data_IF_572350941560
#
_entry.id   IF_572350941560
#
_cell.length_a   1.000
_cell.length_b   1.000
_cell.length_c   1.000
_cell.angle_alpha   90.00
_cell.angle_beta   90.00
_cell.angle_gamma   90.00
#
_symmetry.space_group_name_H-M   'P 1'
#
loop_
_entity.id
_entity.type
_entity.pdbx_description
1 polymer ?
#
# COMPACT_ATOMS: atom_id res chain seq x y z
N UNK A 1 -5.70 29.98 19.90
CA UNK A 1 -6.39 28.59 20.49
C UNK A 1 -6.56 27.72 19.25
N UNK A 2 -4.88 26.67 19.23
CA UNK A 2 -5.65 25.67 18.09
C UNK A 2 -6.14 24.72 18.63
N UNK A 3 -6.99 23.99 18.18
CA UNK A 3 -7.73 23.15 19.11
C UNK A 3 -6.67 21.95 18.83
N UNK A 4 -6.19 20.84 19.85
CA UNK A 4 -5.22 19.82 19.04
C UNK A 4 -5.92 18.69 18.40
N UNK A 5 -4.80 18.46 17.66
CA UNK A 5 -5.75 17.30 16.64
C UNK A 5 -5.57 16.48 17.72
N UNK A 6 -5.81 15.46 18.15
CA UNK A 6 -6.11 14.12 18.81
C UNK A 6 -5.52 13.46 17.60
N UNK A 7 -5.39 13.11 16.64
CA UNK A 7 -5.04 12.33 16.03
C UNK A 7 -4.03 12.61 14.81
N UNK A 8 -2.93 11.62 14.77
CA UNK A 8 -1.89 12.50 13.77
C UNK A 8 -2.63 12.38 12.53
N UNK A 9 -2.23 13.26 11.67
CA UNK A 9 -2.89 13.94 10.62
C UNK A 9 -2.60 12.50 9.34
N UNK A 10 -2.98 12.08 8.13
CA UNK A 10 -2.57 11.01 6.99
C UNK A 10 -1.58 12.13 6.61
N UNK A 11 -0.89 11.04 5.93
CA UNK A 11 0.12 11.42 4.64
C UNK A 11 -0.68 11.14 4.02
N UNK A 12 -0.79 12.03 2.52
CA UNK A 12 -1.44 11.70 1.21
C UNK A 12 -1.08 11.83 -0.01
N UNK A 13 -0.91 11.00 -0.90
CA UNK A 13 -0.21 11.33 -2.42
C UNK A 13 -1.35 11.29 -3.44
N UNK A 14 -1.23 12.34 -4.17
CA UNK A 14 -1.19 12.78 -5.62
C UNK A 14 -0.76 12.29 -6.72
N UNK A 15 -0.82 11.75 -7.57
CA UNK A 15 0.20 10.77 -8.43
C UNK A 15 -0.76 10.77 -9.61
N UNK A 16 -0.32 11.26 -11.12
CA UNK A 16 -0.35 10.43 -12.42
C UNK A 16 0.45 9.54 -12.43
N UNK A 17 0.19 8.42 -12.57
CA UNK A 17 1.06 7.25 -12.83
C UNK A 17 0.02 6.53 -14.19
N UNK A 18 -0.08 7.37 -14.98
CA UNK A 18 -0.79 6.70 -16.79
C UNK A 18 0.36 6.62 -17.60
N UNK A 19 1.33 7.34 -17.05
CA UNK A 19 2.48 6.67 -18.31
C UNK A 19 3.17 5.69 -18.35
N UNK A 20 3.30 5.14 -18.80
CA UNK A 20 4.53 3.56 -19.34
C UNK A 20 5.49 3.72 -18.05
N UNK A 21 6.10 2.77 -17.32
CA UNK A 21 7.07 2.50 -15.90
C UNK A 21 7.05 3.51 -15.21
N UNK A 22 5.53 4.42 -15.14
CA UNK A 22 5.84 5.45 -13.87
C UNK A 22 4.94 4.46 -12.15
N UNK A 23 6.49 4.52 -11.18
CA UNK A 23 6.42 4.23 -10.18
C UNK A 23 5.72 5.45 -9.08
N UNK A 24 5.15 5.29 -8.08
CA UNK A 24 5.04 5.71 -6.33
C UNK A 24 5.56 4.44 -5.86
N UNK A 25 6.86 5.03 -4.60
CA UNK A 25 7.29 4.63 -3.73
C UNK A 25 7.07 5.28 -2.45
N UNK A 26 6.42 4.29 -1.53
CA UNK A 26 6.32 5.48 -0.38
C UNK A 26 6.98 4.44 0.71
N UNK A 27 7.95 5.10 1.47
CA UNK A 27 8.52 4.91 2.43
C UNK A 27 7.44 4.53 3.76
N UNK A 28 7.51 3.47 4.18
CA UNK A 28 6.83 2.86 5.59
C UNK A 28 7.94 3.24 6.77
N UNK A 29 7.85 2.10 7.41
CA UNK A 29 8.79 1.74 9.01
C UNK A 29 10.17 1.66 8.16
N UNK A 30 9.76 -0.14 7.79
CA UNK A 30 11.21 -0.61 7.34
C UNK A 30 10.81 -1.40 6.26
N UNK A 31 9.66 -0.85 5.42
CA UNK A 31 9.37 -1.59 4.16
C UNK A 31 9.04 -0.10 3.36
N UNK A 32 9.08 -0.12 1.85
CA UNK A 32 8.74 0.26 0.55
C UNK A 32 7.47 -0.02 0.04
N UNK A 33 6.42 0.30 0.28
CA UNK A 33 5.06 0.52 -0.30
C UNK A 33 4.97 0.57 -2.16
N UNK A 34 4.98 0.45 -3.18
CA UNK A 34 5.37 0.85 -4.32
C UNK A 34 3.87 0.36 -5.05
N UNK A 35 3.86 1.58 -5.72
CA UNK A 35 2.35 1.60 -6.96
C UNK A 35 3.21 1.62 -8.10
N UNK A 36 2.95 0.69 -8.74
CA UNK A 36 3.26 0.55 -10.36
C UNK A 36 2.99 0.31 -11.19
N UNK A 37 2.75 1.20 -12.41
CA UNK A 37 2.15 1.11 -13.74
C UNK A 37 2.72 -0.75 -14.38
N UNK A 38 1.27 -1.15 -14.25
CA UNK A 38 1.42 -2.27 -15.10
C UNK A 38 1.13 -2.62 -16.42
N UNK A 39 -0.03 -2.16 -16.91
CA UNK A 39 -0.58 -2.21 -18.04
C UNK A 39 -1.38 -0.66 -18.30
N UNK A 40 -1.91 -0.37 -19.53
CA UNK A 40 -2.82 0.69 -19.60
C UNK A 40 -3.97 1.12 -18.72
N UNK A 41 -4.81 0.40 -18.07
CA UNK A 41 -5.88 0.05 -17.53
C UNK A 41 -5.75 -0.61 -16.09
N UNK A 42 -4.34 -1.13 -16.06
CA UNK A 42 -3.85 -1.56 -14.55
C UNK A 42 -2.45 -1.27 -13.99
N UNK A 43 -2.77 -1.24 -12.53
CA UNK A 43 -1.01 -1.06 -11.68
C UNK A 43 -1.12 -2.21 -10.86
N UNK A 44 0.15 -2.26 -10.57
CA UNK A 44 0.77 -3.67 -9.29
C UNK A 44 0.67 -3.18 -7.64
N UNK A 45 0.26 -3.51 -6.67
CA UNK A 45 1.00 -2.66 -5.21
C UNK A 45 1.71 -4.05 -4.78
N UNK A 46 2.80 -3.79 -4.31
CA UNK A 46 3.77 -4.14 -3.87
C UNK A 46 4.64 -3.64 -2.48
N UNK A 47 5.37 -4.39 -1.62
CA UNK A 47 6.00 -4.16 -0.73
C UNK A 47 7.52 -4.85 -0.68
N UNK A 48 8.80 -4.43 -0.64
CA UNK A 48 10.02 -4.54 -0.08
C UNK A 48 10.28 -3.96 1.09
N UNK A 49 11.56 -4.70 1.07
CA UNK A 49 12.12 -4.29 2.61
C UNK A 49 13.10 -3.22 2.34
N UNK A 50 13.20 -2.26 2.68
CA UNK A 50 14.04 -0.82 2.87
C UNK A 50 15.95 -1.59 2.75
N UNK A 51 16.13 -2.72 3.67
CA UNK A 51 16.97 -3.06 3.52
C UNK A 51 17.05 -4.55 3.07
N UNK A 52 17.33 -4.74 2.17
CA UNK A 52 17.23 -6.15 1.31
C UNK A 52 18.14 -7.32 1.89
N UNK A 53 19.01 -6.84 2.62
CA UNK A 53 19.70 -7.70 3.99
C UNK A 53 19.05 -7.99 5.04
N UNK A 54 18.00 -7.59 5.51
CA UNK A 54 17.07 -7.25 6.80
C UNK A 54 16.00 -7.56 6.19
N UNK A 55 15.37 -8.79 6.76
CA UNK A 55 13.48 -9.26 6.28
C UNK A 55 12.87 -8.52 7.62
N UNK A 56 11.78 -8.32 7.13
CA UNK A 56 10.92 -7.60 8.06
C UNK A 56 9.63 -8.77 8.30
N UNK A 57 9.64 -8.92 9.43
CA UNK A 57 8.36 -9.55 9.74
C UNK A 57 6.91 -8.93 10.09
N UNK A 58 6.07 -9.22 9.34
CA UNK A 58 4.92 -8.17 8.93
C UNK A 58 3.64 -9.36 9.29
N UNK A 59 2.48 -8.64 10.03
CA UNK A 59 1.31 -8.88 9.85
C UNK A 59 0.30 -7.95 8.66
N UNK A 60 -0.13 -8.59 7.78
CA UNK A 60 -0.66 -7.83 6.63
C UNK A 60 -1.88 -7.92 6.50
N UNK A 61 -3.28 -7.24 6.42
CA UNK A 61 -4.38 -7.56 5.82
C UNK A 61 -4.37 -6.58 4.72
N UNK A 62 -4.93 -6.99 3.54
CA UNK A 62 -5.44 -5.87 2.30
C UNK A 62 -6.96 -6.64 1.92
N UNK A 63 -8.05 -5.93 2.12
CA UNK A 63 -9.32 -5.91 1.49
C UNK A 63 -9.33 -4.95 0.01
N UNK A 64 -9.74 -5.59 -1.06
CA UNK A 64 -10.15 -4.76 -2.65
C UNK A 64 -11.80 -5.33 -2.17
N UNK A 65 -12.39 -3.48 -3.20
CA UNK A 65 -13.66 -4.03 -3.52
C UNK A 65 -13.78 -3.73 -4.83
N UNK A 66 -13.63 -4.83 -5.93
CA UNK A 66 -13.30 -4.52 -7.15
C UNK A 66 -15.17 -4.53 -7.75
N UNK A 67 -15.92 -3.52 -8.84
CA UNK A 67 -16.90 -3.55 -9.10
C UNK A 67 -18.14 -3.03 -8.35
N UNK A 68 -17.57 -2.90 -7.08
CA UNK A 68 -18.65 -2.69 -6.14
C UNK A 68 -19.34 -3.84 -5.73
N UNK A 69 -18.96 -5.42 -6.05
CA UNK A 69 -19.24 -6.65 -5.34
C UNK A 69 -18.41 -7.46 -5.38
N UNK A 70 -17.57 -8.03 -5.84
CA UNK A 70 -16.53 -8.64 -5.52
C UNK A 70 -15.41 -7.95 -4.60
N UNK A 71 -15.34 -9.00 -3.27
CA UNK A 71 -14.45 -8.88 -3.10
C UNK A 71 -13.41 -9.77 -2.30
N UNK A 72 -12.00 -9.19 -2.05
CA UNK A 72 -11.21 -9.66 -2.42
C UNK A 72 -10.45 -9.94 -1.15
N UNK A 73 -9.86 -10.46 -0.47
CA UNK A 73 -8.71 -10.34 1.07
C UNK A 73 -7.65 -11.18 0.59
N UNK A 74 -6.18 -10.34 1.18
CA UNK A 74 -5.04 -11.11 1.14
C UNK A 74 -4.82 -10.95 2.64
N UNK A 75 -4.00 -12.29 3.13
CA UNK A 75 -3.61 -12.15 4.67
C UNK A 75 -1.90 -12.57 4.47
N UNK A 76 -1.19 -11.96 5.33
CA UNK A 76 0.37 -12.44 5.51
C UNK A 76 0.38 -11.93 6.90
N UNK A 77 -0.17 -13.39 7.79
CA UNK A 77 -0.10 -13.30 8.99
C UNK A 77 1.74 -13.97 9.56
N UNK A 78 2.31 -13.48 10.31
CA UNK A 78 3.63 -13.85 10.81
C UNK A 78 4.86 -14.30 9.59
N UNK A 79 4.43 -13.23 8.72
CA UNK A 79 5.38 -13.16 7.19
C UNK A 79 6.46 -12.47 7.24
N UNK A 80 7.64 -13.12 6.85
CA UNK A 80 8.90 -12.81 6.86
C UNK A 80 9.33 -12.44 5.41
N UNK A 81 9.45 -10.70 5.20
CA UNK A 81 9.62 -10.01 3.93
C UNK A 81 10.43 -10.09 3.32
N UNK A 82 11.70 -10.85 2.71
CA UNK A 82 12.76 -10.62 2.42
C UNK A 82 13.23 -9.76 1.10
N UNK A 83 12.42 -10.18 0.01
CA UNK A 83 11.74 -9.39 -1.48
C UNK A 83 10.43 -9.03 -1.93
N UNK A 84 10.34 -8.17 -2.39
CA UNK A 84 9.52 -7.67 -3.50
C UNK A 84 8.34 -8.64 -3.40
N UNK A 85 7.06 -8.54 -2.87
CA UNK A 85 6.20 -9.16 -2.75
C UNK A 85 4.69 -8.23 -3.11
N UNK A 86 4.04 -9.12 -4.25
CA UNK A 86 2.77 -8.05 -4.68
C UNK A 86 2.09 -8.39 -3.77
N UNK A 87 0.93 -7.40 -3.11
CA UNK A 87 -0.17 -7.10 -2.22
C UNK A 87 -1.51 -7.46 -3.12
N UNK A 88 -1.36 -6.85 -4.34
CA UNK A 88 -2.12 -6.60 -5.67
C UNK A 88 -1.61 -6.88 -6.61
N UNK A 89 -1.69 -7.77 -7.46
CA UNK A 89 -0.96 -7.93 -8.45
C UNK A 89 -1.62 -7.50 -9.86
N UNK A 90 -2.97 -7.01 -10.01
CA UNK A 90 -3.47 -6.47 -10.96
C UNK A 90 -4.59 -5.04 -10.35
N UNK A 91 -4.70 -3.96 -10.22
CA UNK A 91 -5.54 -2.91 -9.77
C UNK A 91 -5.76 -2.58 -10.96
N UNK A 92 -7.40 -2.64 -11.08
CA UNK A 92 -8.02 -1.71 -11.85
C UNK A 92 -8.20 -0.66 -12.16
N UNK A 93 -7.67 0.46 -13.10
CA UNK A 93 -7.35 1.96 -12.59
C UNK A 93 -8.49 2.84 -13.04
N UNK A 94 -9.56 2.02 -13.27
CA UNK A 94 -10.83 2.96 -14.03
C UNK A 94 -12.08 3.23 -12.72
N UNK A 95 -11.65 3.55 -12.08
CA UNK A 95 -12.21 3.52 -10.34
C UNK A 95 -13.78 2.25 -10.00
N UNK A 96 -12.48 1.21 -10.38
CA UNK A 96 -13.41 -0.03 -9.98
C UNK A 96 -12.55 -0.77 -9.35
N UNK A 97 -11.85 0.06 -8.42
CA UNK A 97 -11.22 -0.91 -7.17
C UNK A 97 -11.11 0.16 -6.23
N UNK A 98 -11.38 -0.09 -4.91
CA UNK A 98 -10.89 0.54 -3.78
C UNK A 98 -10.44 -0.06 -2.74
N UNK A 99 -8.79 0.01 -2.10
CA UNK A 99 -7.95 -0.88 -1.37
C UNK A 99 -8.47 -0.01 0.16
N UNK A 100 -8.35 -0.96 1.33
CA UNK A 100 -8.07 -1.23 2.76
C UNK A 100 -7.05 -1.74 3.22
N UNK A 101 -5.75 -1.35 3.17
CA UNK A 101 -4.86 -2.22 3.78
C UNK A 101 -4.54 -1.44 5.26
N UNK A 102 -3.83 -3.09 6.39
CA UNK A 102 -3.18 -2.70 7.19
C UNK A 102 -1.77 -3.25 7.21
N UNK A 103 -1.08 -2.82 7.63
CA UNK A 103 0.34 -3.98 7.87
C UNK A 103 0.84 -3.35 9.17
N UNK A 104 1.38 -4.38 9.61
CA UNK A 104 2.02 -4.18 11.30
C UNK A 104 3.02 -4.89 11.18
N UNK A 105 4.43 -3.82 11.10
CA UNK A 105 5.88 -4.22 10.94
C UNK A 105 6.52 -4.64 12.83
N UNK A 106 7.07 -5.76 12.73
CA UNK A 106 7.60 -6.07 13.62
C UNK A 106 9.23 -5.33 13.87
N UNK A 107 10.09 -4.57 14.62
CA UNK A 107 10.77 -4.00 14.93
C UNK A 107 11.72 -5.37 15.69
N UNK A 108 12.79 -5.69 15.03
CA UNK A 108 13.99 -6.65 15.33
C UNK A 108 14.43 -6.77 16.54
N UNK A 109 14.30 -5.14 17.36
CA UNK A 109 15.03 -5.27 18.00
C UNK A 109 14.33 -5.35 19.66
N UNK A 110 13.06 -4.21 19.48
CA UNK A 110 12.33 -4.52 20.69
C UNK A 110 11.29 -4.96 20.64
N UNK A 111 10.93 -5.84 19.51
CA UNK A 111 9.80 -6.76 19.32
C UNK A 111 8.08 -6.36 19.22
N UNK A 112 8.35 -4.72 19.37
CA UNK A 112 7.01 -4.04 19.48
C UNK A 112 6.52 -4.33 18.13
N UNK A 113 5.25 -3.66 18.02
CA UNK A 113 5.01 -3.77 16.21
C UNK A 113 3.95 -2.34 16.23
N UNK A 114 4.36 -1.99 15.04
CA UNK A 114 4.09 -0.21 14.58
C UNK A 114 3.21 -0.52 13.55
N UNK A 115 1.72 -0.21 12.92
CA UNK A 115 0.95 -0.33 12.27
C UNK A 115 0.63 1.11 11.50
N UNK A 116 0.83 0.69 10.14
CA UNK A 116 0.77 1.80 8.90
C UNK A 116 -1.38 1.35 8.49
N UNK A 117 -1.76 2.06 8.24
CA UNK A 117 -2.92 1.99 7.54
C UNK A 117 -3.16 2.95 6.43
N UNK A 118 -3.15 2.08 5.26
CA UNK A 118 -3.19 2.43 3.83
C UNK A 118 -4.64 2.19 3.26
N UNK A 119 -4.83 3.69 2.53
CA UNK A 119 -5.84 3.53 1.72
C UNK A 119 -5.59 3.96 -0.07
N UNK A 120 -6.47 3.24 -0.87
CA UNK A 120 -6.10 3.55 -2.10
C UNK A 120 -7.57 3.91 -2.79
N UNK A 121 -7.22 4.71 -3.63
CA UNK A 121 -8.26 4.72 -4.97
C UNK A 121 -7.98 5.26 -6.41
N UNK A 122 -8.16 4.56 -7.24
CA UNK A 122 -7.38 4.79 -8.96
C UNK A 122 -8.45 4.86 -9.61
N UNK A 123 -8.11 5.78 -10.68
CA UNK A 123 -9.35 6.54 -11.84
C UNK A 123 -8.14 6.86 -12.67
N UNK A 124 -9.15 6.40 -13.78
CA UNK A 124 -8.73 7.00 -15.30
C UNK A 124 -7.25 6.66 -15.83
N UNK A 125 -7.64 5.03 -15.78
CA UNK A 125 -5.70 4.50 -16.72
C UNK A 125 -4.78 4.99 -15.64
N UNK A 126 -4.79 5.30 -14.24
CA UNK A 126 -3.84 5.75 -13.27
C UNK A 126 -3.47 7.33 -13.44
N UNK A 127 -4.09 8.06 -14.08
CA UNK A 127 -3.82 9.25 -14.08
C UNK A 127 -4.61 10.26 -12.82
N UNK A 128 -5.26 9.31 -12.14
CA UNK A 128 -5.66 10.32 -10.61
C UNK A 128 -5.72 9.05 -9.77
N UNK A 129 -4.04 8.70 -9.08
CA UNK A 129 -4.03 8.14 -7.96
C UNK A 129 -3.76 8.57 -6.63
N UNK A 130 -5.04 8.66 -5.73
CA UNK A 130 -4.94 8.86 -4.33
C UNK A 130 -4.76 8.09 -3.46
N UNK A 131 -3.54 7.94 -2.69
CA UNK A 131 -3.11 7.44 -1.69
C UNK A 131 -3.38 8.08 -0.20
N UNK A 132 -3.92 7.27 1.01
CA UNK A 132 -3.48 8.48 1.72
C UNK A 132 -3.08 6.79 3.13
N UNK A 133 -1.81 7.64 3.96
CA UNK A 133 -1.11 6.63 5.26
C UNK A 133 -1.62 7.63 6.72
N UNK A 134 -1.99 6.81 7.47
CA UNK A 134 -1.84 6.86 8.95
C UNK A 134 -1.27 6.08 9.32
#
# INVERSE_FOLDING_TARGET
MTTPNLFAPFTEYHVDLSAADSTLNIPLKDLILTYQRASASALRISIVPKNTAAPVLVDLRRTTIYDGSTIEIQTLNGSSISASIAIDGTVYTNSQETHNMRIRQQDSVTKLWSMCEINSFLSAGGARCSIRIQ
#
